data_IF_943178714512
#
_entry.id   IF_943178714512
#
_cell.length_a   1.000
_cell.length_b   1.000
_cell.length_c   1.000
_cell.angle_alpha   90.00
_cell.angle_beta   90.00
_cell.angle_gamma   90.00
#
_symmetry.space_group_name_H-M   'P 1'
#
loop_
_entity.id
_entity.type
_entity.pdbx_description
1 polymer ?
#
# COMPACT_ATOMS: atom_id res chain seq x y z
N UNK A 1 -12.43 4.59 -9.93
CA UNK A 1 -11.33 5.08 -9.82
C UNK A 1 -11.68 6.18 -10.45
N UNK A 2 -11.48 7.38 -10.48
CA UNK A 2 -11.68 8.57 -10.64
C UNK A 2 -10.48 9.54 -11.42
N UNK A 3 -9.02 8.89 -10.98
CA UNK A 3 -7.75 9.34 -11.67
C UNK A 3 -7.25 8.09 -12.25
N UNK A 4 -6.63 8.43 -13.17
CA UNK A 4 -5.48 7.23 -14.00
C UNK A 4 -3.87 7.46 -13.35
N UNK A 5 -3.01 6.30 -13.70
CA UNK A 5 -2.17 6.03 -13.63
C UNK A 5 -0.59 7.48 -13.33
N UNK A 6 -0.98 8.14 -14.62
CA UNK A 6 -0.01 9.25 -15.48
C UNK A 6 -0.26 10.46 -14.26
N UNK A 7 -1.86 10.48 -14.25
CA UNK A 7 -2.33 11.80 -12.92
C UNK A 7 -1.64 11.76 -11.44
N UNK A 8 -1.53 10.30 -11.04
CA UNK A 8 -1.29 10.51 -9.72
C UNK A 8 0.56 10.31 -9.73
N UNK A 9 1.10 9.80 -10.99
CA UNK A 9 3.00 10.03 -11.01
C UNK A 9 3.12 11.46 -11.34
N UNK A 10 2.48 12.10 -11.58
CA UNK A 10 2.58 13.79 -11.55
C UNK A 10 2.51 14.00 -10.18
N UNK A 11 1.28 14.01 -9.92
CA UNK A 11 1.11 14.54 -8.51
C UNK A 11 2.30 14.22 -7.58
N UNK A 12 2.40 12.75 -7.43
CA UNK A 12 3.91 12.37 -6.58
C UNK A 12 5.19 13.46 -6.76
N UNK A 13 5.44 13.66 -8.21
CA UNK A 13 6.44 14.60 -8.82
C UNK A 13 6.54 15.60 -8.31
N UNK A 14 5.05 16.46 -8.39
CA UNK A 14 5.19 17.89 -7.84
C UNK A 14 5.13 18.13 -6.33
N UNK A 15 4.89 16.99 -5.63
CA UNK A 15 5.12 16.64 -4.14
C UNK A 15 6.09 16.60 -3.46
N UNK A 16 6.76 16.27 -4.32
CA UNK A 16 8.56 15.86 -4.07
C UNK A 16 8.84 17.20 -4.27
N UNK A 17 8.72 18.15 -5.11
CA UNK A 17 9.10 19.60 -5.33
C UNK A 17 9.02 20.30 -4.37
N UNK A 18 7.78 20.36 -3.65
CA UNK A 18 6.93 21.07 -2.95
C UNK A 18 7.22 20.93 -1.31
N UNK A 19 7.26 19.54 -1.47
CA UNK A 19 7.26 19.25 0.50
C UNK A 19 8.16 18.43 0.70
N UNK A 20 8.42 18.49 1.73
CA UNK A 20 10.03 17.92 2.03
C UNK A 20 9.76 16.25 2.75
N UNK A 21 8.60 16.08 3.00
CA UNK A 21 8.29 14.39 3.40
C UNK A 21 6.89 14.48 1.90
N UNK A 22 6.93 13.00 2.20
CA UNK A 22 5.64 12.91 0.99
C UNK A 22 5.39 11.36 1.48
N UNK A 23 3.91 11.06 2.24
CA UNK A 23 3.43 9.67 2.21
C UNK A 23 2.52 9.16 0.97
N UNK A 24 2.37 7.89 0.91
CA UNK A 24 1.84 7.33 -0.28
C UNK A 24 1.04 5.82 0.17
N UNK A 25 0.17 5.98 -0.55
CA UNK A 25 -0.89 4.93 0.24
C UNK A 25 -1.28 3.72 -0.83
N UNK A 26 -1.19 2.47 -0.66
CA UNK A 26 -1.42 1.23 -1.38
C UNK A 26 -2.49 0.30 -0.62
N UNK A 27 -3.42 -0.51 -1.15
CA UNK A 27 -3.72 -1.56 -0.80
C UNK A 27 -3.48 -2.93 -1.42
N UNK A 28 -3.84 -3.28 -0.68
CA UNK A 28 -2.56 -4.98 -1.19
C UNK A 28 -3.80 -6.08 -0.89
N UNK A 29 -3.56 -7.37 -0.95
CA UNK A 29 -4.47 -8.16 -1.15
C UNK A 29 -5.87 -8.09 -1.84
N UNK A 30 -5.44 -7.34 -3.05
CA UNK A 30 -7.25 -7.04 -3.53
C UNK A 30 -6.99 -8.41 -4.74
N UNK A 31 -8.43 -8.39 -5.19
CA UNK A 31 -8.87 -9.57 -6.05
C UNK A 31 -7.80 -9.84 -7.21
N UNK A 32 -7.51 -11.41 -7.33
CA UNK A 32 -6.23 -11.71 -8.42
C UNK A 32 -5.14 -11.42 -8.32
N UNK A 33 -4.77 -10.11 -7.29
CA UNK A 33 -3.26 -9.96 -6.94
C UNK A 33 -2.39 -11.01 -6.58
N UNK A 34 -1.44 -10.89 -7.48
CA UNK A 34 -0.51 -12.44 -6.80
C UNK A 34 1.15 -11.73 -6.46
N UNK A 35 1.52 -12.56 -5.52
CA UNK A 35 2.74 -11.73 -4.93
C UNK A 35 3.51 -11.56 -5.68
N UNK A 36 4.04 -12.02 -6.98
CA UNK A 36 4.83 -11.63 -8.11
C UNK A 36 4.74 -9.72 -8.45
N UNK A 37 3.35 -9.46 -8.69
CA UNK A 37 2.72 -8.49 -8.92
C UNK A 37 2.41 -7.51 -8.10
N UNK A 38 2.26 -7.84 -6.87
CA UNK A 38 2.59 -7.31 -5.73
C UNK A 38 3.67 -6.38 -5.71
N UNK A 39 4.89 -7.35 -5.63
CA UNK A 39 6.40 -7.01 -5.25
C UNK A 39 6.83 -5.75 -6.52
N UNK A 40 6.45 -5.96 -7.55
CA UNK A 40 6.73 -5.60 -8.77
C UNK A 40 5.88 -3.78 -8.44
N UNK A 41 4.85 -3.62 -7.73
CA UNK A 41 4.18 -2.51 -8.36
C UNK A 41 4.77 -2.09 -6.73
N UNK A 42 5.54 -2.41 -5.58
CA UNK A 42 5.77 -2.02 -4.25
C UNK A 42 6.69 -1.82 -4.66
N UNK A 43 7.75 -2.29 -5.55
CA UNK A 43 9.27 -1.63 -5.90
C UNK A 43 9.18 -0.30 -6.51
N UNK A 44 7.65 -0.44 -7.43
CA UNK A 44 7.75 1.13 -8.31
C UNK A 44 7.61 1.65 -7.08
N UNK A 45 6.09 1.63 -6.46
CA UNK A 45 5.92 2.85 -5.45
C UNK A 45 7.05 3.31 -4.84
N UNK A 46 8.30 2.24 -4.23
CA UNK A 46 9.12 2.86 -3.35
C UNK A 46 10.36 3.67 -4.05
N UNK A 47 9.77 3.74 -5.57
CA UNK A 47 10.89 4.17 -6.38
C UNK A 47 10.52 5.40 -6.38
N UNK A 48 9.12 6.02 -6.08
CA UNK A 48 8.55 7.23 -5.51
C UNK A 48 7.97 7.82 -4.38
N UNK A 49 8.04 7.13 -3.89
CA UNK A 49 7.58 7.45 -2.17
C UNK A 49 9.09 6.66 -1.14
N UNK A 50 9.56 8.41 -0.79
CA UNK A 50 10.86 7.72 -0.06
C UNK A 50 10.89 7.39 0.87
N UNK A 51 9.96 8.37 1.45
CA UNK A 51 10.24 8.94 3.34
C UNK A 51 9.09 7.65 4.06
N UNK A 52 7.59 7.42 3.51
CA UNK A 52 6.81 6.84 4.13
C UNK A 52 5.65 6.08 3.06
N UNK A 53 5.30 5.30 3.61
CA UNK A 53 4.43 4.26 2.62
C UNK A 53 3.28 3.44 3.57
N UNK A 54 2.02 3.99 3.33
CA UNK A 54 1.01 3.07 3.99
C UNK A 54 0.33 1.93 3.41
N UNK A 55 0.84 1.13 3.85
CA UNK A 55 -0.05 -0.41 2.52
C UNK A 55 -1.21 -1.56 4.11
N UNK A 56 -2.10 -1.38 3.40
CA UNK A 56 -3.06 -1.58 4.03
C UNK A 56 -3.84 -3.28 3.28
N UNK A 57 -4.13 -3.97 3.34
CA UNK A 57 -4.87 -4.93 3.56
C UNK A 57 -6.20 -4.72 3.03
N UNK A 58 -6.40 -5.24 1.29
CA UNK A 58 -8.02 -5.11 1.43
C UNK A 58 -8.93 -5.53 2.93
N UNK A 59 -9.95 -4.92 3.11
CA UNK A 59 -10.57 -5.57 4.33
C UNK A 59 -12.15 -5.19 3.27
N UNK A 60 -13.28 -6.10 3.73
CA UNK A 60 -14.54 -5.58 2.98
C UNK A 60 -15.25 -5.10 4.51
N UNK A 61 -15.46 -3.22 4.24
CA UNK A 61 -16.47 -3.27 5.39
C UNK A 61 -17.76 -2.86 4.93
N UNK A 62 -18.90 -2.94 5.84
CA UNK A 62 -20.61 -3.09 5.31
C UNK A 62 -20.77 -1.48 4.81
N UNK A 63 -21.71 -1.41 4.28
CA UNK A 63 -21.78 -0.08 3.45
C UNK A 63 -20.64 0.46 2.30
N UNK A 64 -19.61 -0.34 1.82
CA UNK A 64 -18.77 0.20 1.07
C UNK A 64 -19.22 -0.66 -0.79
N UNK A 65 -19.24 0.14 -1.64
CA UNK A 65 -18.91 -0.54 -2.86
C UNK A 65 -18.33 -1.76 -3.28
N UNK A 66 -17.34 -2.58 -2.34
CA UNK A 66 -16.44 -3.69 -2.57
C UNK A 66 -17.56 -4.37 -1.66
N UNK A 67 -18.16 -4.25 -0.55
CA UNK A 67 -18.76 -4.95 0.07
C UNK A 67 -20.28 -5.90 -0.72
N UNK A 68 -20.67 -4.76 -1.43
CA UNK A 68 -22.15 -4.93 -2.74
C UNK A 68 -21.31 -5.81 -3.57
N UNK A 69 -19.95 -5.68 -3.86
CA UNK A 69 -19.73 -6.60 -4.98
C UNK A 69 -19.17 -7.70 -4.88
N UNK A 70 -18.77 -7.83 -3.28
CA UNK A 70 -18.30 -9.27 -2.59
C UNK A 70 -19.52 -9.93 -2.08
N UNK A 71 -21.01 -9.62 -1.58
CA UNK A 71 -21.89 -10.14 -1.80
C UNK A 71 -22.89 -10.65 -2.87
N UNK A 72 -22.21 -9.76 -4.25
CA UNK A 72 -23.11 -10.32 -5.40
C UNK A 72 -22.08 -10.87 -5.58
N UNK A 73 -21.25 -11.80 -5.28
CA UNK A 73 -20.02 -12.92 -5.73
C UNK A 73 -18.98 -12.28 -7.06
N UNK A 74 -18.83 -11.26 -7.24
CA UNK A 74 -18.66 -10.21 -8.80
C UNK A 74 -17.02 -10.61 -8.40
N UNK A 75 -16.42 -10.98 -7.15
CA UNK A 75 -14.41 -11.68 -6.84
C UNK A 75 -14.90 -11.86 -5.83
N UNK A 76 -13.25 -12.49 -5.87
CA UNK A 76 -12.99 -13.52 -4.53
C UNK A 76 -12.35 -12.58 -3.62
N UNK A 77 -11.81 -12.41 -2.49
CA UNK A 77 -10.58 -12.29 -2.03
C UNK A 77 -9.86 -13.43 -1.95
N UNK A 78 -8.55 -12.86 -2.02
CA UNK A 78 -7.39 -14.27 -1.20
C UNK A 78 -7.50 -14.78 0.07
N UNK A 79 -7.54 -16.12 -0.24
CA UNK A 79 -7.53 -16.40 1.51
C UNK A 79 -6.61 -16.28 2.27
N UNK A 80 -6.51 -17.01 3.60
CA UNK A 80 -5.81 -16.25 4.72
C UNK A 80 -4.11 -16.40 4.39
N UNK A 81 -3.49 -17.89 3.66
CA UNK A 81 -2.73 -18.15 3.29
C UNK A 81 -1.89 -17.29 2.47
N UNK A 82 -2.79 -16.68 1.42
CA UNK A 82 -2.04 -16.03 0.03
C UNK A 82 -1.97 -14.96 0.71
N UNK A 83 -2.73 -14.22 1.79
CA UNK A 83 -2.58 -12.98 2.61
C UNK A 83 -1.41 -12.85 3.14
N UNK A 84 -1.36 -13.66 3.69
CA UNK A 84 -0.05 -13.60 4.49
C UNK A 84 1.08 -13.72 3.98
N UNK A 85 0.99 -14.15 2.29
CA UNK A 85 2.50 -14.37 1.46
C UNK A 85 2.70 -12.94 1.03
N UNK A 86 1.43 -12.12 0.95
CA UNK A 86 1.87 -10.59 0.33
C UNK A 86 2.07 -9.53 1.90
N UNK A 87 1.50 -10.41 2.92
CA UNK A 87 2.07 -9.64 3.99
C UNK A 87 3.38 -9.83 4.04
N UNK A 88 4.24 -10.87 4.09
CA UNK A 88 5.28 -11.33 4.34
C UNK A 88 6.13 -10.55 3.39
N UNK A 89 6.00 -10.89 1.89
CA UNK A 89 6.41 -10.18 0.95
C UNK A 89 6.56 -8.13 1.20
N UNK A 90 5.48 -7.97 1.62
CA UNK A 90 5.68 -6.39 2.02
C UNK A 90 6.52 -6.58 2.84
N UNK A 91 6.81 -6.88 4.64
CA UNK A 91 7.42 -6.60 5.41
C UNK A 91 9.45 -6.71 4.76
N UNK A 92 8.94 -7.82 3.58
CA UNK A 92 10.38 -8.03 2.93
C UNK A 92 11.50 -7.21 2.34
N UNK A 93 10.25 -6.74 1.43
CA UNK A 93 10.27 -5.50 0.83
C UNK A 93 10.72 -4.16 1.11
N UNK A 94 9.82 -3.62 2.24
CA UNK A 94 10.04 -2.57 2.64
C UNK A 94 11.12 -2.64 3.19
N UNK A 95 11.69 -3.47 4.52
CA UNK A 95 12.74 -3.54 5.09
C UNK A 95 13.93 -3.50 4.25
N UNK A 96 14.18 -4.10 2.73
CA UNK A 96 15.35 -4.51 1.96
C UNK A 96 15.72 -2.84 1.82
N UNK A 97 14.65 -1.87 1.79
CA UNK A 97 14.81 -0.55 1.28
C UNK A 97 15.20 0.48 2.42
N UNK A 98 14.66 0.27 3.74
CA UNK A 98 15.19 0.76 4.65
C UNK A 98 13.78 1.74 5.18
N UNK A 99 13.08 1.28 4.57
CA UNK A 99 11.63 1.27 5.40
C UNK A 99 10.59 0.28 6.00
N UNK A 100 11.63 0.25 7.09
CA UNK A 100 10.82 -0.37 8.52
C UNK A 100 9.47 -0.43 8.60
N UNK A 101 8.78 -1.46 8.74
CA UNK A 101 7.28 -1.40 9.75
C UNK A 101 7.62 -0.71 11.28
N UNK A 102 6.85 0.56 11.45
CA UNK A 102 7.01 1.05 12.57
C UNK A 102 5.21 0.53 13.62
N UNK A 103 4.32 0.43 12.74
CA UNK A 103 3.10 -0.35 12.99
C UNK A 103 2.66 -1.21 12.06
N UNK A 104 1.54 -1.81 12.29
CA UNK A 104 0.80 -2.64 11.35
C UNK A 104 0.87 -2.17 9.58
N UNK A 105 0.58 -1.57 9.33
CA UNK A 105 0.05 -0.79 7.77
C UNK A 105 1.19 -0.03 7.56
N UNK A 106 2.19 0.90 8.57
CA UNK A 106 2.96 1.74 8.27
C UNK A 106 4.37 1.38 8.40
N UNK A 107 5.27 2.29 6.92
CA UNK A 107 6.77 1.82 6.69
C UNK A 107 7.35 3.04 6.48
N UNK A 108 7.81 3.21 7.17
CA UNK A 108 9.02 4.78 7.18
C UNK A 108 10.41 4.35 6.91
N UNK A 109 11.23 5.62 6.71
CA UNK A 109 12.60 6.03 7.01
C UNK A 109 12.49 6.25 8.92
N UNK A 110 13.58 6.18 9.06
CA UNK A 110 13.82 6.60 10.51
C UNK A 110 13.93 7.79 10.43
N UNK A 111 13.10 8.51 11.91
CA UNK A 111 12.72 10.06 11.71
C UNK A 111 11.39 10.37 10.69
N UNK A 112 10.93 9.50 10.04
CA UNK A 112 9.71 9.71 8.87
C UNK A 112 8.63 9.40 9.41
N UNK A 113 8.73 8.76 10.69
CA UNK A 113 7.51 7.97 11.23
C UNK A 113 6.27 9.45 11.55
N UNK A 114 4.72 9.25 11.25
CA UNK A 114 3.76 9.59 11.72
C UNK A 114 3.97 9.51 13.16
N UNK A 115 3.98 10.97 13.79
CA UNK A 115 3.80 11.35 15.16
C UNK A 115 2.65 10.98 16.05
N UNK A 116 1.70 10.95 15.15
CA UNK A 116 0.44 10.46 15.75
C UNK A 116 0.37 8.88 15.46
N UNK A 117 0.67 8.13 14.99
CA UNK A 117 0.97 6.53 15.01
C UNK A 117 2.11 6.05 15.97
N UNK A 118 2.74 6.75 16.65
CA UNK A 118 3.51 6.23 17.47
C UNK A 118 3.23 6.41 19.08
N UNK A 119 2.03 6.20 19.10
CA UNK A 119 1.59 6.75 20.86
C UNK A 119 1.09 5.43 21.62
#
# INVERSE_FOLDING_TARGET
>A
RLHNVEEALHAIGLARDIFPRLSFDLIYARPGQTPEAWGAELEQAIGYAVDHLSLYQLTIEEGTPFHALYAAKKFTLPDNDHAADLYALTQEVTAGHGLPAYEISNHARPGAESRHNLT
#
